data_IF_052733770269
#
_entry.id   IF_052733770269
#
_cell.length_a   1.000
_cell.length_b   1.000
_cell.length_c   1.000
_cell.angle_alpha   90.00
_cell.angle_beta   90.00
_cell.angle_gamma   90.00
#
_symmetry.space_group_name_H-M   'P 1'
#
loop_
_entity.id
_entity.type
_entity.pdbx_description
1 polymer ?
#
# COMPACT_ATOMS: atom_id res chain seq x y z
N UNK A 1 13.79 30.03 11.70
CA UNK A 1 14.63 29.04 11.56
C UNK A 1 15.45 28.01 12.47
N UNK A 2 14.71 27.19 12.54
CA UNK A 2 14.70 25.51 12.74
C UNK A 2 13.71 24.49 12.33
N UNK A 3 14.45 24.14 11.06
CA UNK A 3 13.86 22.94 10.27
C UNK A 3 14.21 21.50 11.47
N UNK A 4 13.18 21.09 11.99
CA UNK A 4 13.20 19.78 12.29
C UNK A 4 13.03 18.83 11.48
N UNK A 5 13.85 18.23 10.90
CA UNK A 5 14.08 17.57 9.99
C UNK A 5 13.90 15.78 10.78
N UNK A 6 12.38 15.77 10.79
CA UNK A 6 11.48 14.68 11.27
C UNK A 6 11.70 13.27 9.70
N UNK A 7 12.16 12.35 10.59
CA UNK A 7 13.12 11.46 9.92
C UNK A 7 12.23 10.78 8.52
N UNK A 8 12.50 10.83 7.38
CA UNK A 8 12.42 10.03 6.01
C UNK A 8 11.53 8.59 6.55
N UNK A 9 10.41 8.90 6.62
CA UNK A 9 9.28 7.50 6.23
C UNK A 9 9.73 7.12 4.63
N UNK A 10 10.68 6.95 4.45
CA UNK A 10 10.96 6.48 3.32
C UNK A 10 9.92 5.74 2.81
N UNK A 11 10.30 5.77 1.12
CA UNK A 11 9.20 5.16 0.07
C UNK A 11 9.43 3.42 0.19
N UNK A 12 9.13 3.36 1.59
CA UNK A 12 10.16 2.44 2.36
C UNK A 12 9.08 0.69 2.10
N UNK A 13 8.12 0.56 1.55
CA UNK A 13 7.12 -0.63 1.00
C UNK A 13 7.76 -1.29 0.33
N UNK A 14 8.08 0.01 -1.46
CA UNK A 14 8.45 -0.52 -3.00
C UNK A 14 9.59 -0.76 -2.73
N UNK A 15 10.70 -0.29 -1.74
CA UNK A 15 12.20 -0.81 -1.92
C UNK A 15 12.24 -1.79 -1.09
N UNK A 16 11.40 -2.31 -0.09
CA UNK A 16 11.91 -3.59 0.53
C UNK A 16 11.02 -4.89 -0.56
N UNK A 17 10.24 -4.19 -1.01
CA UNK A 17 9.34 -5.35 -2.11
C UNK A 17 10.25 -5.38 -3.03
N UNK A 18 11.18 -4.93 -3.76
CA UNK A 18 12.44 -4.79 -4.24
C UNK A 18 13.23 -5.82 -4.09
N UNK A 19 13.74 -5.55 -2.86
CA UNK A 19 14.61 -6.56 -2.15
C UNK A 19 14.36 -7.58 -1.53
N UNK A 20 13.17 -8.25 -1.56
CA UNK A 20 12.52 -9.24 -1.12
C UNK A 20 12.08 -9.72 -2.25
N UNK A 21 12.02 -9.03 -3.57
CA UNK A 21 11.59 -10.09 -4.78
C UNK A 21 12.93 -10.45 -5.59
N UNK A 22 13.85 -9.65 -5.03
CA UNK A 22 15.83 -10.52 -5.59
C UNK A 22 16.23 -11.35 -4.65
N UNK A 23 15.24 -11.95 -3.80
CA UNK A 23 15.49 -12.83 -3.06
C UNK A 23 15.67 -14.30 -3.46
N UNK A 24 16.81 -14.96 -4.08
CA UNK A 24 17.41 -16.37 -4.90
C UNK A 24 16.97 -16.94 -4.11
N UNK A 25 15.48 -18.12 -4.33
CA UNK A 25 15.54 -19.43 -3.22
C UNK A 25 16.53 -20.37 -3.27
N UNK A 26 16.92 -20.97 -2.24
CA UNK A 26 18.29 -21.85 -1.42
C UNK A 26 17.28 -23.18 -0.89
N UNK A 27 18.34 -24.02 -0.74
CA UNK A 27 17.39 -24.78 0.28
C UNK A 27 16.88 -25.15 1.39
N UNK A 28 17.16 -23.58 2.36
CA UNK A 28 17.09 -23.04 3.63
C UNK A 28 15.39 -22.67 3.56
N UNK A 29 14.43 -22.80 4.49
CA UNK A 29 12.83 -22.51 4.52
C UNK A 29 13.26 -20.91 4.78
N UNK A 30 12.56 -20.17 3.93
CA UNK A 30 12.03 -18.71 4.33
C UNK A 30 11.05 -18.81 5.36
N UNK A 31 11.28 -17.80 6.67
CA UNK A 31 10.37 -17.21 6.88
C UNK A 31 9.53 -16.00 7.13
N UNK A 32 8.11 -15.92 6.62
CA UNK A 32 7.41 -14.74 6.49
C UNK A 32 6.60 -14.50 7.55
N UNK A 33 6.80 -13.38 8.47
CA UNK A 33 5.97 -13.57 9.47
C UNK A 33 5.24 -12.00 9.44
N UNK A 34 3.94 -12.12 9.29
CA UNK A 34 2.74 -10.75 9.56
C UNK A 34 2.14 -11.08 11.15
N UNK A 35 2.65 -9.43 11.63
CA UNK A 35 2.06 -9.63 12.86
C UNK A 35 1.51 -8.29 13.14
N UNK A 36 -0.08 -8.00 14.00
CA UNK A 36 -0.97 -6.88 14.09
C UNK A 36 -0.26 -6.99 15.64
N UNK A 37 0.27 -5.47 16.00
CA UNK A 37 0.42 -5.18 17.05
C UNK A 37 0.18 -4.10 17.18
N UNK A 38 -1.32 -3.33 16.99
CA UNK A 38 -2.41 -2.83 17.36
C UNK A 38 -2.72 -3.29 18.99
N UNK A 39 -2.87 -2.11 19.78
CA UNK A 39 -3.53 -1.91 20.92
C UNK A 39 -5.37 -2.64 21.03
N UNK A 40 -5.60 -3.56 21.76
CA UNK A 40 -6.44 -3.54 21.95
C UNK A 40 -7.90 -2.42 22.20
N UNK A 41 -8.91 -2.81 22.05
CA UNK A 41 -10.03 -1.81 22.90
C UNK A 41 -9.48 -0.76 23.96
N UNK A 42 -9.35 -1.80 24.83
CA UNK A 42 -9.37 -1.15 25.83
C UNK A 42 -7.29 -0.85 26.35
N UNK A 43 -6.51 0.03 24.95
CA UNK A 43 -5.40 0.10 25.26
C UNK A 43 -4.17 -0.99 25.40
N UNK A 44 -4.54 -2.04 24.86
CA UNK A 44 -3.17 -3.00 25.97
C UNK A 44 -2.63 -3.48 25.14
N UNK A 45 -1.39 -3.27 24.83
CA UNK A 45 -0.58 -4.17 23.26
C UNK A 45 -1.06 -5.22 23.82
N UNK A 46 -0.91 -5.67 21.92
CA UNK A 46 -0.86 -6.97 22.04
C UNK A 46 0.25 -7.96 22.02
N UNK A 47 -0.24 -8.57 23.02
CA UNK A 47 0.97 -10.24 23.42
C UNK A 47 1.36 -10.75 22.09
N UNK A 48 2.07 -10.41 20.92
CA UNK A 48 2.44 -11.38 19.85
C UNK A 48 3.67 -12.56 20.34
N UNK A 49 4.46 -12.50 20.87
CA UNK A 49 5.16 -13.18 21.96
C UNK A 49 4.50 -14.80 21.78
N UNK A 50 3.79 -14.92 22.52
CA UNK A 50 2.46 -16.35 23.22
C UNK A 50 2.45 -16.80 21.68
N UNK A 51 1.96 -16.29 20.69
CA UNK A 51 1.56 -16.76 19.44
C UNK A 51 2.51 -16.75 18.84
N UNK A 52 3.84 -16.22 18.62
CA UNK A 52 4.92 -16.49 17.90
C UNK A 52 5.45 -17.96 18.25
N UNK A 53 5.98 -18.12 19.97
CA UNK A 53 6.63 -19.54 20.27
C UNK A 53 5.79 -20.28 20.13
N UNK A 54 4.36 -20.31 20.16
CA UNK A 54 3.19 -21.80 19.98
C UNK A 54 3.64 -22.22 18.57
N UNK A 55 3.60 -21.01 17.36
CA UNK A 55 3.94 -21.56 15.93
C UNK A 55 4.72 -21.70 15.62
N UNK A 56 6.14 -21.10 16.21
CA UNK A 56 7.29 -21.83 16.02
C UNK A 56 7.30 -23.29 16.14
N UNK A 57 6.85 -23.30 17.35
CA UNK A 57 7.31 -24.67 18.51
C UNK A 57 6.20 -25.80 17.44
N UNK A 58 5.13 -25.59 16.96
CA UNK A 58 4.52 -26.40 15.65
C UNK A 58 5.30 -26.22 14.60
N UNK A 59 5.68 -25.48 13.97
CA UNK A 59 6.12 -25.62 12.61
C UNK A 59 7.31 -26.52 13.01
N UNK A 60 8.88 -26.10 13.92
CA UNK A 60 9.76 -26.78 14.23
C UNK A 60 9.59 -28.44 13.90
N UNK A 61 8.41 -28.96 14.25
CA UNK A 61 8.18 -30.06 14.21
C UNK A 61 8.40 -30.82 13.17
N UNK A 62 7.90 -30.37 11.99
CA UNK A 62 7.67 -30.50 10.35
C UNK A 62 9.27 -31.17 10.00
N UNK A 63 10.41 -30.86 10.72
CA UNK A 63 11.46 -31.15 9.78
C UNK A 63 12.32 -32.05 10.63
N UNK A 64 13.18 -33.14 9.93
CA UNK A 64 13.72 -33.87 10.50
C UNK A 64 14.43 -33.42 12.01
N UNK A 65 15.00 -34.17 12.90
CA UNK A 65 15.47 -33.73 14.13
C UNK A 65 16.88 -33.72 13.85
N UNK A 66 17.17 -32.39 14.38
CA UNK A 66 18.53 -31.99 13.59
C UNK A 66 19.45 -31.68 12.19
N UNK A 67 18.61 -31.33 11.09
CA UNK A 67 18.83 -31.17 9.81
C UNK A 67 18.85 -30.05 9.72
N UNK A 68 19.66 -29.39 8.55
CA UNK A 68 19.94 -27.99 8.40
C UNK A 68 18.73 -27.62 8.88
N UNK A 69 17.97 -27.52 7.87
CA UNK A 69 16.70 -27.03 7.56
C UNK A 69 16.11 -26.47 8.77
N UNK A 70 16.43 -27.41 9.96
CA UNK A 70 15.47 -27.47 11.37
C UNK A 70 16.47 -26.48 11.35
N UNK A 71 17.49 -26.49 11.89
CA UNK A 71 18.81 -25.63 12.83
C UNK A 71 18.53 -23.91 12.09
N UNK A 72 18.25 -23.95 10.63
CA UNK A 72 18.02 -22.72 9.98
C UNK A 72 16.58 -21.94 10.40
N UNK A 73 15.93 -22.61 10.66
CA UNK A 73 14.62 -22.24 11.38
C UNK A 73 14.57 -21.81 12.69
N UNK A 74 15.18 -22.55 13.49
CA UNK A 74 15.08 -22.61 14.79
C UNK A 74 15.85 -20.88 15.17
N UNK A 75 16.81 -20.39 14.50
CA UNK A 75 17.75 -19.51 14.23
C UNK A 75 16.90 -18.34 13.83
N UNK A 76 15.93 -18.72 13.13
CA UNK A 76 15.35 -17.74 12.06
C UNK A 76 14.23 -17.13 13.34
N UNK A 77 13.52 -18.20 14.04
CA UNK A 77 12.06 -18.86 15.00
C UNK A 77 12.95 -17.39 16.32
N UNK A 78 14.39 -17.88 16.47
CA UNK A 78 14.59 -17.40 17.84
C UNK A 78 15.33 -15.98 17.43
N UNK A 79 15.45 -15.67 16.32
CA UNK A 79 15.82 -13.95 15.97
C UNK A 79 14.76 -13.12 15.91
N UNK A 80 13.45 -13.20 15.42
CA UNK A 80 12.70 -13.21 14.76
C UNK A 80 11.86 -12.34 16.36
N UNK A 81 11.50 -13.38 17.30
CA UNK A 81 11.06 -13.16 18.80
C UNK A 81 11.50 -12.45 19.66
N UNK A 82 13.45 -12.11 19.26
CA UNK A 82 14.21 -11.26 19.89
C UNK A 82 13.81 -9.94 19.45
N UNK A 83 14.38 -10.08 18.14
CA UNK A 83 13.86 -8.72 17.38
C UNK A 83 12.17 -7.77 17.55
N UNK A 84 11.40 -8.74 17.55
CA UNK A 84 9.93 -8.54 18.33
C UNK A 84 9.77 -7.94 19.65
N UNK A 85 10.56 -8.24 20.87
CA UNK A 85 10.62 -8.40 22.21
C UNK A 85 11.49 -6.74 21.96
N UNK A 86 12.36 -6.55 21.27
CA UNK A 86 13.35 -5.63 21.54
C UNK A 86 13.10 -4.49 20.59
N UNK A 87 12.76 -4.60 19.56
CA UNK A 87 12.52 -3.16 18.45
C UNK A 87 11.73 -2.91 18.00
N UNK A 88 10.69 -3.26 18.30
CA UNK A 88 9.04 -3.00 17.94
C UNK A 88 8.77 -1.32 18.77
N UNK A 89 8.57 -0.62 17.79
CA UNK A 89 8.19 0.62 18.19
C UNK A 89 6.92 1.04 18.63
N UNK A 90 6.34 2.08 19.88
CA UNK A 90 5.02 2.14 20.04
C UNK A 90 4.34 2.67 19.19
N UNK A 91 4.74 3.04 18.01
CA UNK A 91 3.63 3.71 17.19
C UNK A 91 3.15 3.01 15.71
N UNK A 92 4.34 1.29 16.09
CA UNK A 92 3.90 0.20 15.10
C UNK A 92 2.68 -0.22 15.36
N UNK A 93 1.94 -0.55 14.22
CA UNK A 93 0.32 -1.59 14.49
C UNK A 93 0.33 -2.28 13.88
N UNK A 94 1.95 -2.58 13.02
CA UNK A 94 1.71 -3.77 11.94
C UNK A 94 3.38 -4.36 11.84
N UNK A 95 3.95 -5.48 11.95
CA UNK A 95 5.30 -5.98 11.36
C UNK A 95 4.89 -6.86 10.71
N UNK A 96 5.67 -6.63 9.41
CA UNK A 96 6.42 -7.95 8.33
C UNK A 96 8.08 -8.09 8.42
N UNK A 97 8.04 -9.39 8.85
CA UNK A 97 9.79 -10.02 8.96
C UNK A 97 10.21 -11.53 7.86
N UNK A 98 11.00 -10.97 7.47
CA UNK A 98 11.36 -12.04 6.49
C UNK A 98 12.73 -12.62 7.17
N UNK A 99 12.87 -13.80 7.31
CA UNK A 99 14.11 -14.37 7.14
C UNK A 99 14.79 -15.73 7.29
N UNK A 100 15.89 -15.93 6.76
CA UNK A 100 16.31 -17.13 6.11
C UNK A 100 17.69 -17.14 6.55
N UNK A 101 18.23 -17.78 7.89
CA UNK A 101 19.91 -18.04 8.40
C UNK A 101 20.81 -18.62 7.35
N UNK A 102 20.29 -19.73 6.60
CA UNK A 102 21.03 -20.86 5.88
C UNK A 102 20.96 -19.74 4.43
N UNK A 103 20.48 -18.83 4.34
CA UNK A 103 20.47 -17.61 3.03
C UNK A 103 21.55 -16.98 3.75
N UNK A 104 22.79 -16.50 4.08
CA UNK A 104 23.65 -15.45 4.64
C UNK A 104 22.95 -14.47 5.31
N UNK A 105 22.44 -15.40 6.48
CA UNK A 105 21.68 -14.59 7.49
C UNK A 105 20.79 -13.55 7.33
N UNK A 106 20.13 -13.78 5.86
CA UNK A 106 19.05 -12.86 5.68
C UNK A 106 18.24 -12.54 6.43
N UNK A 107 17.50 -10.90 6.81
CA UNK A 107 16.96 -10.91 7.53
C UNK A 107 16.37 -9.65 7.43
N UNK A 108 14.86 -9.49 6.85
CA UNK A 108 14.19 -7.95 6.25
C UNK A 108 13.06 -7.73 7.15
N UNK A 109 12.83 -6.94 8.57
CA UNK A 109 12.43 -6.31 8.97
C UNK A 109 11.04 -5.19 8.91
N UNK A 110 9.89 -4.86 8.56
CA UNK A 110 9.54 -3.72 8.20
C UNK A 110 8.74 -3.11 9.35
N UNK A 111 8.56 -2.68 9.82
CA UNK A 111 7.48 -1.52 10.66
C UNK A 111 6.42 -0.68 10.14
N UNK A 112 5.22 -1.62 10.45
CA UNK A 112 3.87 -0.90 9.75
C UNK A 112 3.06 0.05 10.44
N UNK A 113 3.06 1.43 10.25
CA UNK A 113 1.99 1.94 10.66
C UNK A 113 0.11 1.81 10.63
N UNK A 114 0.63 0.52 10.01
CA UNK A 114 -1.47 0.24 9.26
C UNK A 114 -1.16 -1.24 9.64
N UNK A 115 -1.89 -1.35 10.48
CA UNK A 115 -2.66 -3.20 11.47
C UNK A 115 -2.33 -3.94 10.01
N UNK A 116 -1.92 -4.68 10.55
CA UNK A 116 -1.75 -5.93 9.62
C UNK A 116 -3.29 -6.97 10.47
N UNK A 117 -4.02 -7.45 9.10
CA UNK A 117 -5.82 -8.19 9.56
C UNK A 117 -5.47 -8.88 11.01
N UNK A 118 -4.86 -9.72 10.71
CA UNK A 118 -4.15 -11.34 11.21
C UNK A 118 -2.85 -11.77 11.30
N UNK A 119 -2.68 -11.97 12.29
CA UNK A 119 -1.09 -12.42 12.87
C UNK A 119 -1.03 -13.73 11.82
N UNK A 120 0.04 -13.50 10.44
CA UNK A 120 0.26 -14.76 9.98
C UNK A 120 1.63 -15.31 9.62
N UNK A 121 2.22 -16.27 9.69
CA UNK A 121 3.38 -16.81 9.61
C UNK A 121 3.30 -18.21 8.25
N UNK A 122 4.13 -17.85 7.30
CA UNK A 122 4.47 -18.53 6.12
C UNK A 122 5.69 -19.21 6.30
N UNK A 123 5.93 -20.00 5.67
CA UNK A 123 6.92 -21.11 5.74
C UNK A 123 7.34 -21.52 4.40
N UNK A 124 8.39 -21.19 3.61
CA UNK A 124 8.23 -21.23 1.67
C UNK A 124 9.86 -20.99 1.37
N UNK A 125 10.25 -21.77 0.14
CA UNK A 125 11.55 -21.33 -0.34
C UNK A 125 12.01 -19.87 -0.56
N UNK A 126 10.32 -18.93 -0.72
CA UNK A 126 10.59 -17.67 -1.35
C UNK A 126 9.78 -17.02 -0.04
N UNK A 127 10.29 -15.22 -0.04
CA UNK A 127 9.87 -14.43 1.09
C UNK A 127 8.30 -14.53 0.46
N UNK A 128 6.83 -14.27 1.63
CA UNK A 128 6.03 -14.11 1.06
C UNK A 128 5.51 -12.86 0.52
N UNK A 129 5.20 -12.56 -0.09
CA UNK A 129 4.98 -11.43 -0.39
C UNK A 129 3.07 -10.39 -0.48
N UNK A 130 2.69 -11.47 -0.78
CA UNK A 130 0.93 -10.77 -1.06
C UNK A 130 0.38 -9.86 -0.31
N UNK A 131 0.40 -10.06 1.12
CA UNK A 131 0.21 -9.20 2.31
C UNK A 131 1.18 -7.73 1.68
N UNK A 132 2.09 -7.73 1.98
CA UNK A 132 3.10 -6.61 1.54
C UNK A 132 2.67 -5.86 0.54
N UNK A 133 2.41 -6.58 -0.16
CA UNK A 133 2.05 -6.00 -1.93
C UNK A 133 0.69 -5.52 -1.63
N UNK A 134 -0.25 -6.16 -1.05
CA UNK A 134 -1.61 -5.75 -1.15
C UNK A 134 -1.47 -4.45 0.06
N UNK A 135 -0.94 -4.16 0.82
CA UNK A 135 -1.02 -3.30 1.73
C UNK A 135 -0.30 -2.24 1.42
N UNK A 136 1.03 -1.85 0.44
CA UNK A 136 1.11 -1.28 -0.68
C UNK A 136 0.19 -0.69 -1.64
N UNK A 137 -0.55 -0.89 -2.37
CA UNK A 137 -1.54 -0.92 -3.06
C UNK A 137 -2.72 -0.33 -2.10
N UNK A 138 -3.29 -1.34 -1.17
CA UNK A 138 -4.15 0.12 -0.69
C UNK A 138 -4.21 1.09 0.35
N UNK A 139 -2.87 1.04 0.46
CA UNK A 139 -2.17 2.62 1.47
C UNK A 139 -1.37 3.47 0.85
N UNK A 140 -1.58 3.79 -1.02
CA UNK A 140 -0.79 4.56 -1.56
C UNK A 140 -0.12 5.98 -1.11
N UNK A 141 1.37 5.97 -1.28
CA UNK A 141 1.49 7.74 -0.94
C UNK A 141 1.03 8.31 -1.94
N UNK A 142 0.56 9.29 -0.64
CA UNK A 142 -0.40 10.23 -1.54
C UNK A 142 -0.14 11.63 -1.24
N UNK A 143 -0.60 12.76 -2.03
CA UNK A 143 -0.46 14.41 -1.41
C UNK A 143 -1.88 14.69 -1.26
N UNK A 144 -2.18 15.47 -0.38
CA UNK A 144 -3.16 16.62 -0.16
C UNK A 144 -2.90 17.39 0.20
N UNK A 145 -3.63 18.44 -0.39
CA UNK A 145 -3.63 19.73 -0.09
C UNK A 145 -4.66 20.49 0.34
N UNK A 146 -4.70 20.90 1.58
CA UNK A 146 -6.04 21.55 2.01
C UNK A 146 -6.01 22.94 2.12
N UNK A 147 -7.08 23.67 1.40
CA UNK A 147 -6.90 25.11 1.11
C UNK A 147 -7.72 25.70 1.59
N UNK A 148 -7.60 27.14 1.57
CA UNK A 148 -8.56 28.64 1.14
C UNK A 148 -7.93 29.32 0.10
N UNK A 149 -8.46 30.70 0.36
CA UNK A 149 -8.04 31.55 -0.62
C UNK A 149 -6.97 32.28 -0.59
N UNK A 150 -6.23 32.14 1.07
CA UNK A 150 -4.99 32.59 1.41
C UNK A 150 -4.51 31.36 2.34
N UNK A 151 -4.10 30.57 2.47
CA UNK A 151 -3.37 29.36 2.76
C UNK A 151 -3.66 28.29 2.46
N UNK A 152 -2.50 27.34 2.31
CA UNK A 152 -2.93 25.98 1.82
C UNK A 152 -1.85 25.50 2.87
N UNK A 153 -2.11 23.83 3.30
CA UNK A 153 -1.14 22.75 3.59
C UNK A 153 -1.13 21.87 2.67
N UNK A 154 0.17 21.24 2.51
CA UNK A 154 0.55 20.43 1.69
C UNK A 154 0.57 19.36 2.79
N UNK A 155 0.19 17.99 2.81
CA UNK A 155 0.31 16.39 3.49
C UNK A 155 1.07 16.06 2.90
N UNK A 156 1.89 15.11 2.90
CA UNK A 156 2.01 14.11 2.31
C UNK A 156 2.13 12.89 2.85
N UNK A 157 0.62 11.57 2.73
CA UNK A 157 0.27 10.64 3.02
C UNK A 157 1.27 9.70 2.59
N UNK A 158 1.58 8.19 3.49
CA UNK A 158 1.72 6.98 3.84
C UNK A 158 1.31 5.89 4.63
N UNK A 159 0.97 4.57 4.02
CA UNK A 159 0.45 3.59 4.85
C UNK A 159 -0.40 4.60 5.71
N UNK A 160 -1.23 5.06 5.66
CA UNK A 160 -2.68 5.52 6.64
C UNK A 160 -1.69 6.64 7.27
N UNK A 161 -0.37 7.24 7.43
CA UNK A 161 0.08 8.58 7.97
C UNK A 161 0.07 9.32 7.16
N UNK A 162 0.73 10.68 8.01
CA UNK A 162 1.56 11.72 7.59
C UNK A 162 2.99 11.33 7.43
N UNK A 163 3.42 11.49 6.13
CA UNK A 163 4.59 11.68 6.07
C UNK A 163 5.23 12.59 6.48
N UNK A 164 4.81 14.11 5.61
CA UNK A 164 5.23 15.42 5.83
C UNK A 164 3.98 16.31 6.22
N UNK A 165 4.16 17.31 6.56
CA UNK A 165 3.17 18.77 6.44
C UNK A 165 4.15 19.83 6.11
N UNK A 166 3.59 20.62 5.23
CA UNK A 166 3.75 21.93 4.58
C UNK A 166 3.11 23.37 4.88
N UNK A 167 3.15 24.13 5.68
CA UNK A 167 2.43 25.15 5.59
C UNK A 167 2.03 26.04 4.52
N UNK A 168 2.05 26.69 3.68
CA UNK A 168 2.20 27.32 2.55
C UNK A 168 1.40 28.89 2.91
N UNK A 169 1.48 29.60 3.22
CA UNK A 169 0.97 31.62 3.53
C UNK A 169 0.48 32.58 2.25
N UNK A 170 -0.32 32.48 1.61
CA UNK A 170 -0.07 33.98 0.13
C UNK A 170 -0.26 34.98 1.28
N UNK A 171 -0.27 36.27 0.35
CA UNK A 171 -0.30 37.43 0.88
C UNK A 171 -1.29 38.00 1.50
N UNK A 172 -1.70 38.19 2.36
CA UNK A 172 -2.67 38.81 2.99
C UNK A 172 -3.16 39.99 2.68
N UNK A 173 -4.34 40.39 2.02
CA UNK A 173 -5.20 41.25 1.36
C UNK A 173 -5.75 41.68 2.54
N UNK A 174 -5.74 43.13 2.88
CA UNK A 174 -6.38 43.64 4.11
C UNK A 174 -7.95 44.03 3.56
N UNK A 175 -9.07 43.82 3.94
CA UNK A 175 -10.43 44.60 3.51
C UNK A 175 -10.41 46.09 3.32
N UNK A 176 -10.22 46.45 2.71
CA UNK A 176 -10.63 48.11 2.91
C UNK A 176 -12.10 48.50 2.66
N UNK A 177 -12.79 49.00 3.53
CA UNK A 177 -14.17 49.37 2.99
C UNK A 177 -14.25 50.74 2.15
N UNK A 178 -14.36 50.86 1.14
CA UNK A 178 -14.22 51.62 0.02
C UNK A 178 -15.46 51.35 -0.87
N UNK A 179 -16.12 52.19 -1.19
CA UNK A 179 -17.19 52.28 -1.58
C UNK A 179 -16.84 52.64 -3.36
N UNK A 180 -17.68 52.27 -4.69
CA UNK A 180 -17.17 53.15 -5.93
C UNK A 180 -16.67 52.06 -6.73
N UNK A 181 -15.97 53.28 -7.60
CA UNK A 181 -14.83 52.93 -8.77
C UNK A 181 -13.64 51.92 -7.99
N UNK A 182 -13.34 52.40 -6.99
CA UNK A 182 -12.39 51.62 -5.90
C UNK A 182 -12.53 49.87 -5.99
N UNK A 183 -13.56 49.90 -5.55
CA UNK A 183 -14.06 48.51 -5.20
C UNK A 183 -14.02 47.53 -6.67
N UNK A 184 -13.93 47.70 -7.94
CA UNK A 184 -13.53 47.02 -8.80
C UNK A 184 -12.67 46.71 -9.21
N UNK A 185 -11.40 48.02 -8.84
CA UNK A 185 -9.92 47.77 -8.67
C UNK A 185 -9.85 46.45 -7.48
N UNK A 186 -10.07 47.22 -6.38
CA UNK A 186 -9.96 46.03 -5.08
C UNK A 186 -10.22 44.89 -5.87
N UNK A 187 -11.71 44.23 -6.29
CA UNK A 187 -11.80 42.58 -6.14
C UNK A 187 -10.95 42.30 -7.47
N UNK A 188 -10.10 43.17 -8.58
CA UNK A 188 -9.49 42.75 -9.32
C UNK A 188 -8.40 42.00 -8.47
N UNK A 189 -7.85 43.35 -7.54
CA UNK A 189 -6.47 43.47 -6.80
C UNK A 189 -6.66 41.77 -6.00
N UNK A 190 -7.93 41.72 -5.27
CA UNK A 190 -7.99 40.06 -4.48
C UNK A 190 -7.88 38.94 -5.26
N UNK A 191 -8.66 38.98 -6.34
CA UNK A 191 -9.25 37.70 -7.04
C UNK A 191 -7.10 37.80 -7.97
N UNK A 192 -6.57 38.58 -8.54
CA UNK A 192 -5.09 38.42 -8.82
C UNK A 192 -4.34 37.97 -7.46
N UNK A 193 -4.90 38.00 -6.67
CA UNK A 193 -3.71 37.73 -5.02
C UNK A 193 -3.88 35.93 -5.13
N UNK A 194 -5.55 35.95 -5.11
CA UNK A 194 -5.80 34.07 -5.13
C UNK A 194 -5.12 33.36 -6.07
N UNK A 195 -4.87 33.95 -7.56
CA UNK A 195 -4.71 33.24 -8.77
C UNK A 195 -3.01 32.79 -8.35
N UNK A 196 -2.68 34.17 -8.13
CA UNK A 196 -0.62 34.08 -7.51
C UNK A 196 -0.76 33.20 -6.67
N UNK A 197 -1.49 32.75 -5.56
CA UNK A 197 -1.29 31.99 -4.36
C UNK A 197 -1.51 30.65 -4.78
N UNK A 198 -2.91 30.37 -5.33
CA UNK A 198 -2.88 29.01 -5.86
C UNK A 198 -2.08 28.65 -6.86
N UNK A 199 -1.47 29.29 -8.13
CA UNK A 199 -0.23 29.00 -8.46
C UNK A 199 1.19 28.70 -7.73
N UNK A 200 1.53 29.29 -6.39
CA UNK A 200 2.74 28.94 -5.69
C UNK A 200 2.13 27.86 -5.07
N UNK A 201 0.80 27.71 -4.97
CA UNK A 201 1.11 26.14 -3.75
C UNK A 201 0.49 24.94 -5.06
N UNK A 202 0.53 25.22 -6.33
CA UNK A 202 0.53 24.01 -7.13
C UNK A 202 2.09 23.71 -7.64
N UNK A 203 2.68 24.99 -8.21
CA UNK A 203 4.21 25.32 -7.81
C UNK A 203 4.66 23.95 -7.27
N UNK A 204 4.15 24.30 -6.07
CA UNK A 204 5.19 23.31 -4.78
C UNK A 204 4.93 21.76 -4.59
N UNK A 205 3.36 22.03 -5.26
CA UNK A 205 2.92 20.27 -5.04
C UNK A 205 3.38 19.69 -6.12
N UNK A 206 3.52 20.17 -7.36
CA UNK A 206 4.94 19.51 -8.78
C UNK A 206 6.05 18.95 -8.05
N UNK A 207 6.68 19.96 -7.35
CA UNK A 207 8.23 19.54 -6.44
C UNK A 207 7.82 18.42 -5.70
N UNK A 208 6.88 18.37 -4.75
CA UNK A 208 6.90 17.22 -3.45
C UNK A 208 5.96 16.11 -4.41
N UNK A 209 5.46 16.08 -5.13
CA UNK A 209 4.77 15.05 -6.51
C UNK A 209 5.93 14.31 -7.02
N UNK A 210 6.89 15.05 -8.05
CA UNK A 210 7.90 14.79 -8.52
C UNK A 210 9.03 13.58 -7.12
N UNK A 211 9.22 14.29 -6.88
CA UNK A 211 10.67 14.31 -5.46
C UNK A 211 10.12 12.96 -4.48
N UNK A 212 8.82 12.97 -4.43
CA UNK A 212 8.23 11.99 -3.27
C UNK A 212 7.89 10.49 -4.31
N UNK A 213 7.64 10.69 -5.90
CA UNK A 213 7.34 9.57 -6.76
C UNK A 213 5.34 9.55 -6.41
N UNK A 214 4.75 10.24 -5.48
CA UNK A 214 3.49 10.20 -5.76
C UNK A 214 2.51 10.31 -6.92
N UNK A 215 1.31 9.40 -7.16
CA UNK A 215 0.53 8.89 -8.12
C UNK A 215 -0.96 9.34 -7.76
N UNK A 216 -1.20 10.16 -6.24
CA UNK A 216 -2.16 10.39 -6.52
C UNK A 216 -2.52 11.23 -5.30
N UNK A 217 -3.56 12.56 -6.03
CA UNK A 217 -3.45 13.89 -5.43
C UNK A 217 -4.61 14.15 -4.82
N UNK A 218 -4.64 14.82 -3.71
CA UNK A 218 -6.30 14.38 -2.97
C UNK A 218 -6.20 16.76 -3.27
N UNK A 219 -7.10 16.60 -3.53
CA UNK A 219 -7.33 18.61 -3.42
C UNK A 219 -8.52 18.67 -2.11
N UNK A 220 -8.19 19.34 -1.01
CA UNK A 220 -9.17 19.74 -0.17
C UNK A 220 -9.73 21.03 -0.33
N UNK A 221 -10.95 21.51 0.35
CA UNK A 221 -10.92 22.87 0.66
C UNK A 221 -12.07 23.24 0.49
N UNK A 222 -12.59 24.52 0.17
CA UNK A 222 -13.29 25.57 0.36
C UNK A 222 -13.69 25.60 -1.29
N UNK A 223 -15.01 26.11 -1.55
CA UNK A 223 -15.52 25.83 -3.06
C UNK A 223 -15.12 26.93 -3.82
N UNK A 224 -14.32 28.32 -3.11
CA UNK A 224 -13.92 29.42 -3.92
C UNK A 224 -12.37 28.77 -4.38
N UNK A 225 -11.87 28.13 -3.85
CA UNK A 225 -9.88 27.97 -3.49
C UNK A 225 -9.71 26.81 -4.74
N UNK A 226 -10.94 25.70 -5.12
CA UNK A 226 -10.37 24.61 -5.43
C UNK A 226 -10.65 24.54 -6.91
N UNK A 227 -11.61 25.27 -7.52
CA UNK A 227 -11.69 25.85 -8.78
C UNK A 227 -10.02 26.69 -9.39
N UNK A 228 -9.36 27.13 -8.52
CA UNK A 228 -8.36 28.64 -8.79
C UNK A 228 -6.87 27.08 -9.16
N UNK A 229 -7.22 25.90 -7.80
CA UNK A 229 -6.46 25.32 -7.81
C UNK A 229 -6.28 24.07 -9.15
N UNK A 230 -7.32 23.75 -9.25
CA UNK A 230 -7.86 22.60 -10.34
C UNK A 230 -7.27 23.73 -11.65
N UNK A 231 -7.47 25.01 -11.93
CA UNK A 231 -7.35 25.82 -13.26
C UNK A 231 -5.94 25.54 -13.88
N UNK A 232 -4.52 25.73 -12.26
CA UNK A 232 -3.45 25.61 -12.48
C UNK A 232 -2.57 24.70 -12.48
N UNK A 233 -3.29 23.40 -12.21
CA UNK A 233 -2.82 22.28 -12.70
C UNK A 233 -2.24 21.85 -13.44
N UNK A 234 -0.99 21.03 -13.68
CA UNK A 234 -0.36 20.45 -15.32
C UNK A 234 -1.27 19.49 -15.86
N UNK A 235 -1.57 19.76 -16.61
CA UNK A 235 -2.73 18.88 -17.84
C UNK A 235 -2.04 17.04 -17.06
N UNK A 236 -0.57 17.23 -17.68
CA UNK A 236 -0.39 15.38 -17.13
C UNK A 236 -0.71 15.09 -15.90
N UNK A 237 -0.66 16.07 -14.86
CA UNK A 237 -1.54 15.61 -13.29
C UNK A 237 -3.14 15.64 -13.19
N UNK A 238 -3.76 15.71 -14.48
CA UNK A 238 -5.13 15.78 -14.04
C UNK A 238 -5.80 14.36 -13.66
N UNK A 239 -5.09 13.40 -14.42
CA UNK A 239 -5.63 11.76 -14.07
C UNK A 239 -5.40 11.72 -12.60
N UNK A 240 -4.49 11.74 -12.03
CA UNK A 240 -4.02 11.56 -10.41
C UNK A 240 -4.83 12.56 -9.24
N UNK A 241 -5.73 13.82 -9.65
CA UNK A 241 -5.68 14.00 -9.14
C UNK A 241 -7.83 14.33 -8.68
N UNK A 242 -8.10 14.20 -7.25
CA UNK A 242 -9.70 14.39 -6.71
C UNK A 242 -9.24 15.20 -5.75
N UNK A 243 -10.85 15.85 -5.74
CA UNK A 243 -11.40 16.95 -4.82
C UNK A 243 -12.11 16.93 -4.14
N UNK A 244 -11.97 17.62 -3.13
CA UNK A 244 -13.33 17.25 -2.23
C UNK A 244 -13.39 18.33 -0.99
N UNK A 245 -14.76 18.27 -0.60
CA UNK A 245 -14.97 19.32 0.30
C UNK A 245 -14.42 19.34 1.54
N UNK A 246 -13.57 19.88 2.09
CA UNK A 246 -12.94 19.85 3.45
C UNK A 246 -13.34 21.00 3.88
N UNK A 247 -13.34 21.78 5.45
CA UNK A 247 -13.03 22.76 6.27
C UNK A 247 -11.55 22.75 6.04
N UNK A 248 -10.78 23.97 6.10
CA UNK A 248 -9.63 24.48 6.24
C UNK A 248 -9.22 24.39 7.61
N UNK A 249 -10.00 24.45 8.34
CA UNK A 249 -9.21 24.16 9.88
C UNK A 249 -9.53 22.68 10.41
N UNK A 250 -9.75 21.70 9.27
CA UNK A 250 -9.54 20.95 9.82
C UNK A 250 -8.41 20.10 10.04
N UNK A 251 -8.51 19.23 11.24
CA UNK A 251 -6.77 18.38 11.69
C UNK A 251 -6.78 17.52 11.04
N UNK A 252 -5.33 17.32 11.10
CA UNK A 252 -4.59 16.51 10.58
C UNK A 252 -5.05 14.78 9.79
N UNK A 253 -5.77 14.68 11.27
CA UNK A 253 -6.31 13.52 11.29
C UNK A 253 -7.75 13.06 10.28
N UNK A 254 -8.65 14.48 10.68
CA UNK A 254 -9.54 14.68 9.99
C UNK A 254 -9.44 14.66 8.64
N UNK A 255 -8.35 15.31 7.75
CA UNK A 255 -7.54 15.06 6.65
C UNK A 255 -7.16 14.25 6.13
N UNK A 256 -6.20 13.28 6.90
CA UNK A 256 -6.43 12.30 6.44
C UNK A 256 -7.47 10.73 6.13
N UNK A 257 -8.32 11.12 7.16
CA UNK A 257 -9.72 10.01 6.87
C UNK A 257 -10.49 10.86 5.99
N UNK A 258 -10.89 12.06 5.61
CA UNK A 258 -11.58 11.95 4.33
C UNK A 258 -10.87 11.93 3.17
N UNK A 259 -9.46 12.17 2.97
CA UNK A 259 -8.67 11.87 1.62
C UNK A 259 -8.95 10.46 1.62
N UNK A 260 -8.70 9.44 2.54
CA UNK A 260 -8.78 8.29 2.50
C UNK A 260 -9.60 7.55 2.38
N UNK A 261 -10.49 7.75 2.82
CA UNK A 261 -12.21 7.45 2.40
C UNK A 261 -12.69 7.76 1.26
N UNK A 262 -12.31 9.00 0.77
CA UNK A 262 -11.99 9.19 -0.88
C UNK A 262 -11.63 8.40 -1.75
N UNK A 263 -10.43 8.57 -1.90
CA UNK A 263 -9.54 7.46 -2.93
C UNK A 263 -10.31 5.80 -2.67
N UNK A 264 -10.58 5.95 -1.53
CA UNK A 264 -11.02 4.18 -1.49
C UNK A 264 -12.60 3.72 -1.98
N UNK A 265 -13.45 5.00 -1.62
CA UNK A 265 -14.62 5.32 -2.82
C UNK A 265 -14.51 5.16 -4.50
N UNK A 266 -13.25 5.63 -5.04
CA UNK A 266 -12.58 5.63 -6.54
C UNK A 266 -12.51 4.47 -6.98
N UNK A 267 -11.86 3.95 -5.64
CA UNK A 267 -10.73 2.45 -6.13
C UNK A 267 -11.99 1.86 -5.46
N UNK A 268 -13.29 1.74 -5.15
CA UNK A 268 -14.19 0.48 -5.21
C UNK A 268 -15.48 0.70 -6.39
N UNK A 269 -14.89 1.76 -6.66
CA UNK A 269 -15.96 2.04 -8.22
C UNK A 269 -15.37 1.43 -9.40
N UNK A 270 -13.76 1.61 -9.26
CA UNK A 270 -12.76 1.20 -10.50
C UNK A 270 -12.43 -0.53 -10.24
N UNK A 271 -12.83 -0.67 -8.93
CA UNK A 271 -12.59 -2.47 -9.22
C UNK A 271 -13.53 -2.97 -9.41
N UNK A 272 -15.04 -2.07 -9.41
CA UNK A 272 -16.25 -2.73 -9.97
C UNK A 272 -16.34 -2.42 -11.66
N UNK A 273 -15.76 -1.86 -11.94
CA UNK A 273 -15.67 -1.35 -13.15
C UNK A 273 -14.70 -2.44 -14.31
N UNK A 274 -13.46 -2.32 -13.44
CA UNK A 274 -12.57 -3.28 -14.40
C UNK A 274 -13.07 -4.97 -14.03
N UNK A 275 -13.36 -5.62 -12.92
CA UNK A 275 -13.79 -6.67 -12.73
C UNK A 275 -15.18 -7.18 -13.84
N UNK A 276 -15.68 -5.90 -14.21
CA UNK A 276 -17.40 -5.87 -15.25
C UNK A 276 -16.34 -6.11 -16.66
N UNK A 277 -15.59 -4.94 -16.87
CA UNK A 277 -14.71 -5.69 -18.07
C UNK A 277 -14.13 -6.51 -18.31
N UNK A 278 -13.11 -7.27 -17.42
CA UNK A 278 -12.44 -8.71 -17.41
C UNK A 278 -13.48 -9.03 -17.77
N UNK A 279 -14.38 -9.49 -17.15
CA UNK A 279 -15.47 -10.82 -17.42
C UNK A 279 -16.58 -10.39 -18.64
N UNK A 280 -16.68 -9.56 -19.60
CA UNK A 280 -17.28 -8.99 -21.03
C UNK A 280 -16.08 -9.56 -21.89
N UNK A 281 -14.52 -9.13 -21.27
CA UNK A 281 -13.88 -9.59 -22.08
C UNK A 281 -13.15 -11.14 -22.75
N UNK A 282 -13.38 -11.80 -21.31
CA UNK A 282 -13.26 -13.09 -21.48
C UNK A 282 -14.80 -13.84 -21.76
N UNK A 283 -15.84 -13.37 -21.92
CA UNK A 283 -17.03 -13.71 -22.80
C UNK A 283 -16.95 -13.85 -23.81
N UNK A 284 -15.97 -13.08 -24.52
CA UNK A 284 -16.12 -12.16 -25.81
C UNK A 284 -14.68 -12.61 -26.31
N UNK A 285 -13.92 -13.81 -25.70
CA UNK A 285 -12.83 -14.72 -25.99
C UNK A 285 -11.67 -13.38 -26.44
N UNK A 286 -11.70 -12.98 -25.87
CA UNK A 286 -10.74 -11.32 -26.01
C UNK A 286 -9.75 -11.39 -25.23
N UNK A 287 -8.67 -10.67 -24.70
CA UNK A 287 -7.76 -10.34 -24.31
C UNK A 287 -7.82 -10.86 -22.50
N UNK A 288 -8.73 -11.39 -21.89
CA UNK A 288 -9.11 -11.55 -20.78
C UNK A 288 -8.75 -13.37 -20.51
N UNK A 289 -8.20 -13.67 -19.31
CA UNK A 289 -8.13 -14.66 -18.81
C UNK A 289 -8.90 -14.95 -16.92
N UNK A 290 -9.55 -16.15 -17.13
CA UNK A 290 -10.16 -16.24 -15.56
C UNK A 290 -9.85 -17.37 -14.98
N UNK A 291 -9.83 -17.24 -13.49
CA UNK A 291 -9.16 -18.32 -12.83
C UNK A 291 -7.80 -18.83 -12.66
N UNK A 292 -7.58 -19.61 -11.54
CA UNK A 292 -5.53 -19.94 -10.91
C UNK A 292 -5.35 -20.55 -12.17
N UNK A 293 -5.64 -21.31 -12.95
CA UNK A 293 -4.48 -22.18 -13.87
C UNK A 293 -4.58 -21.54 -14.97
N UNK A 294 -5.35 -20.67 -16.15
CA UNK A 294 -5.48 -20.03 -17.17
C UNK A 294 -4.05 -18.85 -17.30
N UNK A 295 -4.54 -18.26 -15.19
CA UNK A 295 -4.31 -16.91 -15.18
C UNK A 295 -2.49 -17.38 -14.94
N UNK A 296 -2.05 -18.18 -14.08
CA UNK A 296 -0.47 -18.41 -14.12
C UNK A 296 -0.26 -19.22 -15.49
N UNK A 297 -0.86 -20.18 -16.00
CA UNK A 297 -0.08 -20.24 -17.26
C UNK A 297 -0.15 -18.80 -18.43
N UNK A 298 -0.64 -18.03 -18.42
CA UNK A 298 -0.49 -16.83 -19.10
C UNK A 298 0.23 -15.99 -18.19
N UNK A 299 0.93 -15.66 -17.06
CA UNK A 299 2.05 -14.92 -16.45
C UNK A 299 2.94 -15.81 -16.92
N UNK A 300 3.16 -16.98 -16.43
CA UNK A 300 4.56 -17.69 -17.25
C UNK A 300 5.26 -18.00 -18.96
N UNK A 301 3.98 -17.29 -19.30
CA UNK A 301 4.14 -16.71 -20.51
C UNK A 301 4.54 -15.57 -20.88
N UNK A 302 4.40 -14.56 -19.85
CA UNK A 302 4.72 -12.95 -19.99
C UNK A 302 3.39 -12.16 -20.77
N UNK A 303 2.03 -13.45 -21.19
CA UNK A 303 1.11 -12.35 -21.42
C UNK A 303 0.17 -11.31 -20.85
N UNK A 304 0.69 -11.52 -19.36
CA UNK A 304 -0.59 -10.67 -18.55
C UNK A 304 0.09 -8.86 -18.43
N UNK A 305 -0.96 -8.19 -18.62
CA UNK A 305 -0.75 -6.82 -18.03
C UNK A 305 -0.92 -6.25 -16.77
N UNK A 306 -2.46 -6.59 -16.37
CA UNK A 306 -2.64 -6.14 -15.46
C UNK A 306 -3.42 -7.57 -14.86
N UNK A 307 -3.04 -7.84 -13.28
CA UNK A 307 -3.56 -8.96 -12.60
C UNK A 307 -4.53 -8.44 -11.73
N UNK A 308 -5.72 -9.17 -11.56
CA UNK A 308 -6.65 -8.80 -10.54
C UNK A 308 -6.75 -10.00 -9.81
N UNK A 309 -6.54 -9.78 -8.53
CA UNK A 309 -6.38 -10.67 -7.25
C UNK A 309 -7.22 -10.33 -6.21
N UNK A 310 -7.83 -11.23 -5.39
CA UNK A 310 -9.21 -11.02 -4.72
C UNK A 310 -8.43 -10.68 -3.02
N UNK A 311 -8.28 -9.80 -2.72
CA UNK A 311 -8.02 -9.59 -1.06
C UNK A 311 -7.98 -10.49 -0.42
N UNK A 312 -9.24 -11.35 -0.01
CA UNK A 312 -9.18 -12.86 0.43
C UNK A 312 -9.11 -13.47 -0.32
N UNK A 313 -8.44 -13.75 -1.10
CA UNK A 313 -7.72 -15.36 -2.17
C UNK A 313 -6.96 -16.13 -1.15
N UNK A 314 -6.30 -15.44 -0.49
CA UNK A 314 -5.83 -17.03 0.60
C UNK A 314 -7.06 -17.31 1.92
N UNK A 315 -7.85 -16.57 2.21
CA UNK A 315 -8.95 -16.79 3.21
C UNK A 315 -9.78 -17.82 2.40
N UNK A 316 -10.05 -17.35 0.95
CA UNK A 316 -10.94 -18.65 -0.31
C UNK A 316 -10.14 -20.24 -0.58
N UNK A 317 -8.74 -20.11 -0.32
CA UNK A 317 -8.48 -21.11 -0.68
C UNK A 317 -7.75 -22.26 0.65
N UNK A 318 -8.57 -21.49 1.76
CA UNK A 318 -9.08 -21.86 3.03
C UNK A 318 -7.59 -22.63 3.64
N UNK A 319 -7.98 -23.06 5.27
CA UNK A 319 -7.09 -23.65 5.87
C UNK A 319 -6.77 -25.25 4.91
N UNK A 320 -7.43 -25.65 4.69
CA UNK A 320 -6.82 -26.85 3.55
C UNK A 320 -5.37 -26.81 3.00
N UNK A 321 -5.23 -25.59 2.54
CA UNK A 321 -4.23 -25.04 1.95
C UNK A 321 -3.20 -25.19 2.60
N UNK A 322 -2.99 -24.74 4.15
CA UNK A 322 -1.88 -24.44 5.22
C UNK A 322 -1.51 -25.71 5.44
N UNK A 323 -2.57 -27.06 5.29
CA UNK A 323 -1.97 -28.25 5.91
C UNK A 323 -1.67 -28.66 5.09
N UNK A 324 -1.39 -28.66 3.28
CA UNK A 324 -0.68 -29.24 2.39
C UNK A 324 0.27 -28.95 2.32
N UNK A 325 0.97 -27.39 2.69
CA UNK A 325 1.87 -27.12 2.51
C UNK A 325 3.18 -27.96 3.72
N UNK A 326 2.78 -29.06 4.08
CA UNK A 326 4.10 -29.99 4.54
C UNK A 326 3.88 -30.97 4.01
N UNK A 327 4.79 -30.94 2.69
CA UNK A 327 5.53 -32.70 2.65
C UNK A 327 6.28 -33.66 3.91
N UNK A 328 5.96 -34.74 3.80
CA UNK A 328 6.54 -35.28 5.09
C UNK A 328 8.02 -35.49 5.46
N UNK A 329 8.50 -35.06 4.18
CA UNK A 329 10.17 -35.03 3.97
C UNK A 329 11.01 -33.67 4.83
N UNK A 330 9.85 -32.87 5.15
CA UNK A 330 10.66 -31.55 5.56
C UNK A 330 11.55 -30.74 4.11
N UNK A 331 11.30 -31.03 3.15
CA UNK A 331 10.90 -30.09 1.87
C UNK A 331 10.37 -28.67 2.12
N UNK A 332 10.73 -27.49 1.82
CA UNK A 332 9.98 -26.44 1.82
C UNK A 332 8.67 -26.25 0.92
N UNK A 333 7.68 -26.73 1.56
CA UNK A 333 6.02 -26.86 1.05
C UNK A 333 6.10 -26.06 -0.11
N UNK A 334 4.81 -26.59 -1.25
CA UNK A 334 4.32 -26.03 -2.42
C UNK A 334 4.03 -24.23 -2.20
N UNK A 335 5.13 -22.99 -3.27
CA UNK A 335 5.03 -22.19 -3.06
C UNK A 335 3.45 -21.78 -2.61
N UNK A 336 2.23 -20.72 -1.93
CA UNK A 336 1.05 -20.25 -2.39
C UNK A 336 0.59 -19.92 -3.46
N UNK A 337 -0.46 -19.95 -3.72
CA UNK A 337 -0.91 -19.93 -4.98
C UNK A 337 -1.12 -18.14 -5.26
N UNK A 338 -1.07 -17.41 -3.94
CA UNK A 338 -1.21 -15.77 -4.12
C UNK A 338 0.16 -15.39 -4.27
N UNK A 339 1.06 -16.16 -3.51
CA UNK A 339 2.86 -15.96 -3.69
C UNK A 339 2.86 -16.29 -5.26
N UNK A 340 2.79 -17.39 -6.16
CA UNK A 340 3.13 -17.76 -7.45
C UNK A 340 2.64 -16.84 -8.28
N UNK A 341 1.69 -16.12 -7.97
CA UNK A 341 0.63 -15.32 -8.93
C UNK A 341 1.01 -13.68 -8.82
N UNK A 342 1.53 -13.68 -7.36
CA UNK A 342 2.65 -11.94 -7.19
C UNK A 342 3.72 -12.22 -7.99
N UNK A 343 4.38 -13.25 -7.38
CA UNK A 343 5.78 -13.18 -8.01
C UNK A 343 6.08 -13.32 -9.02
N UNK A 344 5.23 -14.23 -10.20
CA UNK A 344 5.33 -13.74 -11.51
C UNK A 344 4.53 -12.52 -12.27
N UNK A 345 3.93 -12.17 -11.68
CA UNK A 345 2.92 -11.23 -12.20
C UNK A 345 4.17 -9.86 -12.36
N UNK A 346 5.18 -9.55 -11.55
CA UNK A 346 5.99 -8.80 -10.39
C UNK A 346 7.50 -9.30 -11.98
N UNK A 347 7.79 -10.29 -12.03
CA UNK A 347 8.79 -11.01 -12.79
C UNK A 347 8.82 -10.90 -14.12
N UNK A 348 7.11 -10.97 -14.86
CA UNK A 348 6.38 -10.39 -16.32
C UNK A 348 6.33 -8.99 -16.43
N UNK A 349 6.41 -7.91 -15.10
CA UNK A 349 5.87 -6.54 -14.97
C UNK A 349 4.75 -6.53 -15.36
N UNK A 350 4.13 -7.33 -14.86
CA UNK A 350 2.60 -7.01 -14.86
C UNK A 350 1.72 -6.41 -13.67
N UNK A 351 1.47 -5.02 -14.00
CA UNK A 351 0.66 -4.77 -12.77
C UNK A 351 -0.24 -5.26 -12.17
N UNK A 352 -0.13 -5.73 -10.88
CA UNK A 352 -1.51 -6.45 -9.97
C UNK A 352 -2.28 -5.11 -8.84
N UNK A 353 -3.18 -5.02 -9.15
CA UNK A 353 -4.78 -4.68 -8.59
C UNK A 353 -5.51 -6.06 -7.90
N UNK A 354 -5.35 -5.17 -6.20
CA UNK A 354 -6.18 -6.27 -5.57
C UNK A 354 -7.66 -5.38 -5.34
N UNK A 355 -8.75 -6.87 -5.48
CA UNK A 355 -9.82 -6.27 -5.53
C UNK A 355 -10.47 -6.64 -4.53
N UNK A 356 -10.64 -5.81 -3.36
CA UNK A 356 -11.07 -5.75 -1.87
C UNK A 356 -12.27 -6.21 -1.76
N UNK A 357 -13.41 -6.34 -2.61
CA UNK A 357 -14.76 -6.87 -2.87
C UNK A 357 -14.43 -8.44 -3.27
N UNK A 358 -14.51 -9.44 -2.59
CA UNK A 358 -14.71 -11.02 -2.91
C UNK A 358 -14.94 -11.36 -3.74
N UNK A 359 -16.46 -10.79 -3.49
CA UNK A 359 -17.17 -11.21 -4.10
C UNK A 359 -17.80 -10.89 -5.78
N UNK A 360 -17.00 -10.40 -6.37
CA UNK A 360 -16.39 -9.77 -7.82
C UNK A 360 -15.36 -11.09 -8.47
N UNK A 361 -14.86 -11.62 -7.83
CA UNK A 361 -13.74 -12.85 -8.54
C UNK A 361 -14.46 -14.30 -7.79
N UNK A 362 -15.33 -14.50 -6.67
CA UNK A 362 -15.34 -15.39 -6.01
C UNK A 362 -15.74 -16.63 -6.37
N UNK A 363 -16.85 -15.87 -8.14
CA UNK A 363 -17.34 -17.18 -8.91
C UNK A 363 -16.07 -17.65 -9.90
N UNK A 364 -14.33 -17.09 -9.92
CA UNK A 364 -13.79 -17.34 -11.04
C UNK A 364 -12.36 -18.13 -10.37
N UNK A 365 -12.65 -18.29 -8.67
CA UNK A 365 -11.61 -18.25 -7.71
C UNK A 365 -10.95 -17.56 -7.28
N UNK A 366 -11.12 -16.07 -7.28
CA UNK A 366 -10.53 -14.97 -6.82
C UNK A 366 -9.32 -14.49 -7.96
N UNK A 367 -9.42 -14.68 -9.02
CA UNK A 367 -7.99 -14.28 -9.70
C UNK A 367 -8.43 -14.32 -11.14
N UNK A 368 -8.00 -13.35 -11.88
CA UNK A 368 -8.28 -13.12 -13.66
C UNK A 368 -6.86 -12.13 -14.12
N UNK A 369 -6.76 -11.91 -15.51
CA UNK A 369 -6.05 -11.02 -16.03
C UNK A 369 -6.31 -10.08 -17.12
N UNK A 370 -6.03 -9.37 -17.35
CA UNK A 370 -5.71 -8.77 -18.84
C UNK A 370 -4.64 -8.85 -19.71
N UNK A 371 -5.08 -9.54 -20.75
CA UNK A 371 -3.56 -10.15 -21.71
C UNK A 371 -2.62 -9.06 -22.31
N UNK A 372 -1.56 -8.73 -22.88
CA UNK A 372 -1.04 -7.70 -23.86
C UNK A 372 -1.53 -8.42 -25.40
N UNK A 373 -1.31 -9.70 -25.13
CA UNK A 373 -1.57 -10.45 -26.70
C UNK A 373 -2.05 -12.01 -25.88
N UNK A 374 -2.83 -12.56 -26.94
CA UNK A 374 -3.26 -13.94 -27.06
C UNK A 374 -2.83 -14.34 -28.19
N UNK A 375 -2.59 -16.00 -27.59
CA UNK A 375 -1.46 -17.01 -28.34
C UNK A 375 -2.34 -17.64 -29.40
#
# INVERSE_FOLDING_TARGET
MSSTITGHVSNAIGEHLARLEAFEPGPFPVLSVYLNTQSDEHGRATEVTPYLHREFKALARTWAAGSPEQHSFERDAERIIAWVADSVEPATRGVAIFACWGAEEFFEAIQLTTPVGENYISVGNQPHLYHLARLDEHFPRYAAVLTDANTARIFVFGLGQTAEEEDLKGKKVHRVKVGGWSQARYQRRVGNAHHQHAKEVIERLVEVVRDEGINHIVLAGDQMALPLLEAEIPPEMLPMVKSLKLDVHASEQDVLAATLAALREDDAKSENEKVARLMQQYRAHRLAVLGPDETLQALANGQVDELLLSGSLEEAVGEEAVGEMREPNGEAGPVSLSDQLTAKARQTAATITFIEDPRLLEAVGGVGGFLRWRS
#
